data_IF_951342602510
#
_entry.id   IF_951342602510
#
_cell.length_a   1.000
_cell.length_b   1.000
_cell.length_c   1.000
_cell.angle_alpha   90.00
_cell.angle_beta   90.00
_cell.angle_gamma   90.00
#
_symmetry.space_group_name_H-M   'P 1'
#
loop_
_entity.id
_entity.type
_entity.pdbx_description
1 polymer ?
#
# COMPACT_ATOMS: atom_id res chain seq x y z
N UNK A 1 0.08 3.10 -16.35
CA UNK A 1 1.33 3.34 -16.94
C UNK A 1 1.16 3.33 -18.16
N UNK A 2 0.78 4.65 -19.01
CA UNK A 2 0.57 4.43 -20.12
C UNK A 2 1.46 5.41 -21.34
N UNK A 3 2.24 5.66 -22.58
CA UNK A 3 2.78 5.90 -23.19
C UNK A 3 4.61 6.06 -22.64
N UNK A 4 4.99 4.84 -22.13
CA UNK A 4 6.47 5.05 -21.51
C UNK A 4 6.90 6.34 -21.28
N UNK A 5 6.30 7.82 -21.24
CA UNK A 5 7.16 8.41 -21.15
C UNK A 5 8.16 8.80 -19.29
N UNK A 6 8.72 9.32 -19.26
CA UNK A 6 9.80 9.69 -18.08
C UNK A 6 8.52 10.01 -17.22
N UNK A 7 8.59 10.23 -15.89
CA UNK A 7 7.70 10.28 -14.91
C UNK A 7 8.08 11.74 -14.08
N UNK A 8 9.54 12.11 -14.58
CA UNK A 8 10.01 13.15 -13.80
C UNK A 8 10.24 13.71 -14.64
N UNK A 9 9.77 13.85 -15.78
CA UNK A 9 10.02 15.52 -16.91
C UNK A 9 9.39 16.14 -16.35
N UNK A 10 9.99 17.74 -16.17
CA UNK A 10 9.64 18.80 -15.82
C UNK A 10 8.20 19.31 -16.39
N UNK A 11 8.50 19.23 -18.05
CA UNK A 11 7.11 19.61 -19.05
C UNK A 11 6.29 18.50 -18.81
N UNK A 12 6.34 17.27 -18.64
CA UNK A 12 5.16 16.53 -18.30
C UNK A 12 4.14 16.90 -16.88
N UNK A 13 5.41 16.93 -15.90
CA UNK A 13 4.75 17.12 -14.31
C UNK A 13 3.91 18.74 -14.81
N UNK A 14 4.17 19.84 -15.49
CA UNK A 14 3.36 21.31 -15.76
C UNK A 14 2.03 20.60 -16.21
N UNK A 15 1.77 20.08 -17.45
CA UNK A 15 1.05 19.36 -17.98
C UNK A 15 0.43 18.69 -17.51
N UNK A 16 0.40 17.98 -16.61
CA UNK A 16 -0.38 16.94 -15.55
C UNK A 16 -1.13 18.10 -14.61
N UNK A 17 -0.38 19.28 -13.90
CA UNK A 17 -0.86 20.02 -12.86
C UNK A 17 -1.68 21.13 -14.12
N UNK A 18 -1.75 21.08 -14.74
CA UNK A 18 -2.85 21.91 -15.49
C UNK A 18 -3.90 21.16 -16.03
N UNK A 19 -3.58 20.01 -16.31
CA UNK A 19 -5.02 19.31 -16.59
C UNK A 19 -5.40 18.80 -15.30
N UNK A 20 -4.97 18.67 -14.11
CA UNK A 20 -5.66 18.17 -13.13
C UNK A 20 -6.74 19.10 -11.72
N UNK A 21 -6.01 20.57 -12.58
CA UNK A 21 -5.93 21.91 -11.72
C UNK A 21 -5.88 21.38 -10.20
N UNK A 22 -5.02 20.93 -9.62
CA UNK A 22 -4.85 20.58 -7.88
C UNK A 22 -5.08 21.62 -7.19
N UNK A 23 -6.13 21.57 -5.73
CA UNK A 23 -6.31 22.59 -5.17
C UNK A 23 -5.64 22.99 -4.44
N UNK A 24 -4.34 22.37 -3.84
CA UNK A 24 -3.13 22.44 -3.50
C UNK A 24 -1.95 23.11 -4.34
N UNK A 25 -0.85 23.95 -4.39
CA UNK A 25 0.48 23.57 -4.66
C UNK A 25 1.37 22.33 -4.15
N UNK A 26 1.67 22.15 -5.99
CA UNK A 26 2.35 20.70 -5.55
C UNK A 26 3.66 21.29 -5.32
N UNK A 27 4.32 22.61 -4.83
CA UNK A 27 5.75 22.76 -4.25
C UNK A 27 5.51 23.49 -2.90
N UNK A 28 4.99 23.61 -2.44
CA UNK A 28 4.10 24.17 -1.12
C UNK A 28 4.75 22.70 -0.26
N UNK A 29 5.40 23.25 0.39
CA UNK A 29 6.14 22.96 1.69
C UNK A 29 5.23 22.04 2.80
N UNK A 30 3.78 22.63 3.55
CA UNK A 30 2.33 21.72 3.85
C UNK A 30 2.49 20.38 3.18
N UNK A 31 2.34 20.46 1.62
CA UNK A 31 2.13 19.54 0.62
C UNK A 31 3.11 18.27 1.18
N UNK A 32 4.46 18.72 1.13
CA UNK A 32 5.45 17.73 1.32
C UNK A 32 5.95 17.26 2.20
N UNK A 33 5.26 18.03 3.51
CA UNK A 33 5.53 17.26 4.98
C UNK A 33 4.49 16.68 4.94
N UNK A 34 3.00 16.64 4.56
CA UNK A 34 1.63 15.48 4.75
C UNK A 34 2.46 14.40 3.87
N UNK A 35 3.25 14.74 2.79
CA UNK A 35 3.33 13.61 1.75
C UNK A 35 4.57 12.44 2.81
N UNK A 36 5.55 13.16 3.57
CA UNK A 36 6.39 12.52 4.34
C UNK A 36 5.45 12.09 5.63
N UNK A 37 4.56 12.59 6.09
CA UNK A 37 3.55 12.14 7.31
C UNK A 37 3.21 11.08 7.30
N UNK A 38 2.52 10.99 6.06
CA UNK A 38 2.05 9.49 5.32
C UNK A 38 2.48 8.61 5.36
N UNK A 39 3.64 8.96 4.77
CA UNK A 39 4.82 7.47 4.16
C UNK A 39 5.16 7.19 5.97
N UNK A 40 5.44 8.23 7.10
CA UNK A 40 6.01 7.60 8.05
C UNK A 40 4.76 7.05 9.07
N UNK A 41 3.70 7.12 8.69
CA UNK A 41 2.26 6.62 8.96
C UNK A 41 2.11 5.27 8.88
N UNK A 42 2.28 5.31 7.15
CA UNK A 42 2.14 3.89 6.51
C UNK A 42 3.30 2.42 7.03
N UNK A 43 4.48 3.43 7.70
CA UNK A 43 5.70 2.05 8.07
C UNK A 43 5.15 1.93 9.83
N UNK A 44 5.03 2.98 10.54
CA UNK A 44 4.45 2.28 11.49
C UNK A 44 3.33 1.45 11.31
N UNK A 45 2.40 1.38 10.49
CA UNK A 45 1.39 0.48 10.63
C UNK A 45 2.27 -0.87 9.88
N UNK A 46 3.16 -1.00 9.58
CA UNK A 46 3.51 -2.38 9.34
C UNK A 46 3.81 -2.50 7.82
N UNK A 47 3.30 -1.31 6.86
CA UNK A 47 3.25 -1.32 5.49
C UNK A 47 4.69 -1.32 5.23
N UNK A 48 5.03 -1.61 3.95
CA UNK A 48 6.56 -1.96 3.68
C UNK A 48 6.32 -2.15 1.65
N UNK A 49 5.55 -1.71 1.10
CA UNK A 49 5.40 -1.71 -0.35
C UNK A 49 4.10 -1.24 -0.85
N UNK A 50 4.18 -1.32 -2.31
CA UNK A 50 2.67 -1.07 -2.67
C UNK A 50 2.24 -1.61 -3.96
N UNK A 51 0.59 -1.42 -4.19
CA UNK A 51 -0.10 -1.14 -3.48
C UNK A 51 -0.23 -2.16 -2.16
N UNK A 52 -0.88 -1.47 -1.60
CA UNK A 52 -1.08 -2.26 -0.26
C UNK A 52 -2.26 -1.90 0.63
N UNK A 53 -3.56 -2.25 1.20
CA UNK A 53 -4.76 -1.77 1.51
C UNK A 53 -4.66 -1.86 3.02
N UNK A 54 -5.11 -0.98 3.67
CA UNK A 54 -5.04 -1.39 5.41
C UNK A 54 -6.89 -0.94 5.79
N UNK A 55 -7.00 -1.95 6.52
CA UNK A 55 -8.39 -1.86 6.65
C UNK A 55 -9.10 -2.91 8.08
N UNK A 56 -9.44 -2.32 9.19
CA UNK A 56 -9.94 -2.90 10.13
C UNK A 56 -8.33 -3.37 11.10
N UNK A 57 -7.08 -2.79 11.08
CA UNK A 57 -5.63 -3.48 11.08
C UNK A 57 -5.43 -4.58 10.60
N UNK A 58 -6.21 -4.99 9.33
CA UNK A 58 -5.59 -5.66 8.63
C UNK A 58 -4.88 -5.46 7.13
N UNK A 59 -3.81 -5.86 6.71
CA UNK A 59 -3.15 -5.03 5.46
C UNK A 59 -3.47 -6.45 4.46
N UNK A 60 -3.54 -5.64 3.60
CA UNK A 60 -3.95 -6.61 2.09
C UNK A 60 -3.11 -5.89 1.13
N UNK A 61 -2.50 -6.84 0.40
CA UNK A 61 -1.31 -6.74 -0.25
C UNK A 61 -0.76 -7.20 -1.72
N UNK A 62 -1.16 -6.01 -2.40
CA UNK A 62 -1.23 -6.38 -4.08
C UNK A 62 -2.06 -6.13 -4.86
N UNK A 63 -2.68 -5.89 -5.88
CA UNK A 63 -3.89 -6.12 -6.51
C UNK A 63 -4.54 -7.88 -6.64
N UNK A 64 -3.64 -8.63 -6.65
CA UNK A 64 -4.13 -10.47 -6.37
C UNK A 64 -4.83 -10.52 -5.08
N UNK A 65 -4.84 -9.14 -3.57
CA UNK A 65 -5.06 -9.50 -2.63
C UNK A 65 -6.81 -8.63 -2.63
N UNK A 66 -6.85 -8.20 -3.64
CA UNK A 66 -8.08 -7.74 -3.76
C UNK A 66 -9.38 -8.31 -4.04
N UNK A 67 -9.42 -9.47 -4.26
CA UNK A 67 -10.70 -10.62 -4.18
C UNK A 67 -10.53 -10.70 -2.79
N UNK A 68 -9.77 -11.09 -2.04
CA UNK A 68 -9.09 -11.31 -0.46
C UNK A 68 -10.14 -10.41 0.81
N UNK A 69 -10.00 -9.24 0.28
CA UNK A 69 -10.22 -7.79 0.47
C UNK A 69 -11.66 -7.41 0.15
N UNK A 70 -12.13 -7.69 -0.77
CA UNK A 70 -13.48 -8.03 -1.16
C UNK A 70 -14.40 -8.91 -0.27
N UNK A 71 -14.06 -10.62 0.12
CA UNK A 71 -14.69 -11.36 0.57
C UNK A 71 -14.81 -10.62 2.09
N UNK A 72 -13.81 -10.16 2.96
CA UNK A 72 -13.61 -9.51 4.10
C UNK A 72 -14.65 -8.47 4.06
N UNK A 73 -14.53 -7.44 3.05
CA UNK A 73 -15.51 -6.40 3.54
C UNK A 73 -17.06 -6.90 3.56
N UNK A 74 -17.53 -8.25 2.21
CA UNK A 74 -18.33 -8.81 2.79
C UNK A 74 -18.65 -9.77 3.73
N UNK A 75 -17.84 -9.43 5.07
CA UNK A 75 -18.16 -10.36 5.98
C UNK A 75 -17.94 -12.26 5.55
N UNK A 76 -17.10 -12.78 4.98
CA UNK A 76 -17.02 -13.68 4.83
C UNK A 76 -16.55 -14.24 6.19
N UNK A 77 -17.15 -15.45 6.82
CA UNK A 77 -16.84 -15.66 7.99
C UNK A 77 -15.32 -16.82 8.39
N UNK A 78 -14.46 -16.87 7.08
CA UNK A 78 -12.87 -17.47 6.94
C UNK A 78 -12.38 -16.13 8.05
N UNK A 79 -12.77 -14.40 8.08
CA UNK A 79 -12.41 -13.29 8.61
C UNK A 79 -12.93 -12.81 10.43
N UNK A 80 -14.11 -13.88 10.00
CA UNK A 80 -14.54 -13.17 11.74
C UNK A 80 -14.34 -14.35 12.44
N UNK A 81 -13.73 -15.65 11.96
CA UNK A 81 -13.72 -17.55 12.61
C UNK A 81 -12.24 -17.42 13.07
N UNK A 82 -11.81 -16.60 13.15
CA UNK A 82 -9.97 -15.96 14.23
C UNK A 82 -9.11 -16.48 12.90
N UNK A 83 -9.29 -17.20 11.97
CA UNK A 83 -8.42 -17.74 10.55
C UNK A 83 -7.57 -17.08 10.36
N UNK A 84 -7.94 -15.71 9.94
CA UNK A 84 -7.01 -14.71 9.99
C UNK A 84 -5.80 -14.85 10.82
N UNK A 85 -6.37 -14.85 12.21
CA UNK A 85 -5.18 -14.82 13.33
C UNK A 85 -4.68 -15.47 13.30
N UNK A 86 -4.76 -17.02 13.08
CA UNK A 86 -4.19 -18.34 13.17
C UNK A 86 -3.50 -18.18 11.77
N UNK A 87 -3.08 -18.02 10.76
CA UNK A 87 -2.51 -17.96 9.89
C UNK A 87 -0.89 -17.30 10.19
N UNK A 88 -1.28 -16.80 11.16
CA UNK A 88 0.15 -15.68 11.51
C UNK A 88 0.91 -16.37 12.49
N UNK A 89 0.04 -17.60 12.76
CA UNK A 89 1.06 -18.49 13.56
C UNK A 89 1.34 -19.77 13.23
N UNK A 90 1.22 -20.01 11.86
CA UNK A 90 1.84 -21.18 11.18
C UNK A 90 2.95 -21.71 11.46
N UNK A 91 3.58 -22.45 11.69
CA UNK A 91 5.68 -23.00 11.87
C UNK A 91 5.83 -22.46 11.00
N UNK A 92 7.47 -22.51 10.93
CA UNK A 92 8.12 -22.68 9.70
C UNK A 92 8.33 -23.89 9.33
N UNK A 93 7.90 -24.72 8.35
CA UNK A 93 8.08 -25.94 7.96
C UNK A 93 9.45 -26.06 7.85
N UNK A 94 10.49 -25.34 7.03
CA UNK A 94 11.45 -25.79 7.18
C UNK A 94 12.66 -24.67 6.66
N UNK A 95 13.88 -25.22 7.65
CA UNK A 95 14.95 -23.90 8.07
C UNK A 95 16.04 -24.01 7.39
N UNK A 96 16.61 -23.30 6.64
CA UNK A 96 17.76 -23.37 6.17
C UNK A 96 19.05 -23.93 7.02
N UNK A 97 19.65 -24.90 6.36
CA UNK A 97 21.08 -25.57 7.42
C UNK A 97 21.92 -24.59 7.50
N UNK A 98 22.18 -23.77 8.42
CA UNK A 98 23.94 -23.14 8.23
C UNK A 98 24.70 -23.54 6.98
N UNK A 99 25.54 -22.99 6.68
CA UNK A 99 26.93 -23.55 5.75
C UNK A 99 27.86 -24.22 6.89
N UNK A 100 28.60 -25.32 6.50
CA UNK A 100 29.67 -25.51 7.44
C UNK A 100 30.83 -24.82 7.36
#
# INVERSE_FOLDING_TARGET
WHGGADATEPQRLQALVQRLAPKRDVNNNEVKAQLKANTEEAITRGLFGVPAMAVDGKLFWGFDALPMLRDYLQGNGWFSGGAWEAAAQLPVGIVRRPAP
#
